data_IF_678349446599
#
_entry.id   IF_678349446599
#
_cell.length_a   1.000
_cell.length_b   1.000
_cell.length_c   1.000
_cell.angle_alpha   90.00
_cell.angle_beta   90.00
_cell.angle_gamma   90.00
#
_symmetry.space_group_name_H-M   'P 1'
#
loop_
_entity.id
_entity.type
_entity.pdbx_description
1 polymer ?
#
# COMPACT_ATOMS: atom_id res chain seq x y z
N UNK A 1 11.52 6.87 8.83
CA UNK A 1 10.44 6.30 8.98
C UNK A 1 9.44 6.30 7.67
N UNK A 2 8.63 5.17 6.85
CA UNK A 2 8.17 5.06 5.95
C UNK A 2 5.99 5.00 6.27
N UNK A 3 6.13 6.45 5.73
CA UNK A 3 4.23 6.56 6.39
C UNK A 3 3.46 6.11 5.19
N UNK A 4 1.85 5.33 5.50
CA UNK A 4 1.69 4.54 4.15
C UNK A 4 0.02 5.13 4.19
N UNK A 5 -0.53 5.12 2.84
CA UNK A 5 -1.88 5.55 2.80
C UNK A 5 -2.31 4.55 1.50
N UNK A 6 -3.53 4.16 2.15
CA UNK A 6 -4.07 3.49 1.24
C UNK A 6 -5.75 3.88 0.34
N UNK A 7 -5.63 3.49 -0.65
CA UNK A 7 -6.80 4.31 -1.88
C UNK A 7 -7.46 2.66 -2.16
N UNK A 8 -8.55 2.03 -1.71
CA UNK A 8 -9.29 1.19 -1.81
C UNK A 8 -9.82 1.15 -3.22
N UNK A 9 -10.14 0.17 -4.20
CA UNK A 9 -10.93 0.59 -5.28
C UNK A 9 -12.54 0.08 -5.44
N UNK A 10 -12.75 -0.75 -4.48
CA UNK A 10 -14.14 -1.16 -3.72
C UNK A 10 -14.59 -1.20 -2.07
N UNK A 11 -15.91 -1.33 -2.38
CA UNK A 11 -15.75 -1.67 -0.56
C UNK A 11 -15.91 -3.14 -0.79
N UNK A 12 -16.05 -3.61 -2.15
CA UNK A 12 -16.33 -5.39 -2.07
C UNK A 12 -14.36 -5.71 -2.22
N UNK A 13 -13.90 -6.86 -0.72
CA UNK A 13 -12.66 -7.65 -0.76
C UNK A 13 -12.64 -7.93 -2.14
N UNK A 14 -11.87 -7.61 -2.91
CA UNK A 14 -11.38 -7.86 -4.19
C UNK A 14 -9.78 -8.15 -4.10
N UNK A 15 -9.65 -9.52 -5.09
CA UNK A 15 -8.04 -9.96 -4.75
C UNK A 15 -7.87 -9.73 -6.09
N UNK A 16 -6.22 -9.46 -6.36
CA UNK A 16 -5.72 -9.33 -7.70
C UNK A 16 -4.21 -10.42 -7.92
N UNK A 17 -3.75 -10.45 -8.85
CA UNK A 17 -2.60 -11.03 -8.97
C UNK A 17 -2.26 -12.61 -8.04
N UNK A 18 -1.24 -13.14 -8.87
CA UNK A 18 -1.17 -14.89 -8.18
C UNK A 18 -0.91 -14.78 -6.57
N UNK A 19 -1.35 -16.27 -6.19
CA UNK A 19 -1.37 -16.33 -5.12
C UNK A 19 0.27 -16.20 -3.91
N UNK A 20 0.00 -16.14 -3.38
CA UNK A 20 1.88 -16.06 -2.36
C UNK A 20 2.01 -17.58 -2.66
N UNK A 21 3.29 -18.00 -2.99
CA UNK A 21 3.32 -19.62 -3.59
C UNK A 21 3.76 -20.40 -1.69
N UNK A 22 4.28 -19.31 -0.72
CA UNK A 22 4.73 -19.93 0.65
C UNK A 22 3.38 -19.86 1.76
N UNK A 23 2.26 -18.78 1.05
CA UNK A 23 1.45 -18.35 2.48
C UNK A 23 -0.13 -18.57 1.60
N UNK A 24 -0.17 -18.79 0.47
CA UNK A 24 -1.56 -18.76 -0.62
C UNK A 24 -1.94 -17.33 -0.10
N UNK A 25 -1.65 -16.83 0.40
CA UNK A 25 -2.75 -15.24 0.74
C UNK A 25 -2.58 -14.64 -0.79
N UNK A 26 -3.83 -13.69 -1.02
CA UNK A 26 -3.11 -12.65 -2.11
C UNK A 26 -2.75 -11.30 -1.72
N UNK A 27 -2.85 -10.36 -2.82
CA UNK A 27 -3.00 -8.89 -2.62
C UNK A 27 -4.46 -8.37 -2.73
N UNK A 28 -4.93 -7.46 -2.13
CA UNK A 28 -6.27 -6.90 -2.15
C UNK A 28 -5.65 -6.04 -2.81
N UNK A 29 -7.49 -5.54 -4.23
CA UNK A 29 -6.84 -4.64 -4.93
C UNK A 29 -7.14 -3.30 -4.18
N UNK A 30 -6.20 -2.22 -4.68
CA UNK A 30 -6.44 -1.34 -4.09
C UNK A 30 -4.56 -0.29 -4.64
N UNK A 31 -4.80 1.30 -4.66
CA UNK A 31 -3.43 1.56 -4.21
C UNK A 31 -2.93 1.78 -2.78
N UNK A 32 -1.57 1.13 -3.08
CA UNK A 32 -0.58 1.73 -1.83
C UNK A 32 0.57 2.96 -2.33
N UNK A 33 0.15 4.06 -1.64
CA UNK A 33 1.28 4.93 -1.40
C UNK A 33 2.02 5.26 -0.07
N UNK A 34 3.03 5.32 -0.44
CA UNK A 34 4.26 5.56 0.43
C UNK A 34 5.17 6.77 0.51
N UNK A 35 5.42 7.41 1.37
CA UNK A 35 6.02 8.61 1.72
C UNK A 35 6.97 8.79 2.84
N UNK A 36 8.09 9.15 2.60
CA UNK A 36 9.64 9.53 3.67
C UNK A 36 8.58 10.54 4.58
N UNK A 37 7.53 10.75 4.85
CA UNK A 37 7.11 12.26 5.26
C UNK A 37 5.76 12.01 5.92
N UNK A 38 5.30 12.14 7.45
CA UNK A 38 3.94 12.34 7.77
C UNK A 38 3.25 13.15 7.00
N UNK A 39 3.75 14.83 6.87
CA UNK A 39 3.36 15.74 6.30
C UNK A 39 3.05 15.09 4.75
N UNK A 40 3.95 14.80 3.74
CA UNK A 40 3.67 14.84 2.51
C UNK A 40 2.38 13.52 2.85
N UNK A 41 2.33 12.81 3.50
CA UNK A 41 1.12 11.70 3.58
C UNK A 41 0.03 12.25 3.97
N UNK A 42 -0.20 13.20 5.02
CA UNK A 42 -1.37 13.66 4.86
C UNK A 42 -1.66 14.82 4.27
N UNK A 43 -0.89 15.93 3.56
CA UNK A 43 -1.36 16.39 2.41
C UNK A 43 -2.16 15.18 1.20
N UNK A 44 -1.19 14.64 0.73
CA UNK A 44 -1.84 13.50 -0.21
C UNK A 44 -3.37 12.92 0.28
N UNK A 45 -3.50 12.57 1.76
CA UNK A 45 -5.18 12.80 1.87
C UNK A 45 -5.86 13.59 1.81
N UNK A 46 -5.56 15.30 1.77
CA UNK A 46 -6.13 16.21 2.01
C UNK A 46 -6.55 16.60 0.80
N UNK A 47 -6.04 15.74 -0.41
CA UNK A 47 -6.06 16.53 -1.42
C UNK A 47 -6.78 15.36 -2.24
N UNK A 48 -6.62 14.07 -1.49
CA UNK A 48 -7.36 12.68 -2.00
C UNK A 48 -9.13 12.58 -1.66
N UNK A 49 -9.15 13.85 -0.88
CA UNK A 49 -10.93 13.94 -0.81
C UNK A 49 -11.02 13.24 0.45
N UNK A 50 -10.10 12.40 1.10
CA UNK A 50 -10.54 11.71 2.01
C UNK A 50 -10.86 10.43 1.52
N UNK A 51 -11.03 9.95 0.60
CA UNK A 51 -10.80 8.48 -0.25
C UNK A 51 -9.62 7.39 -0.02
N UNK A 52 -8.72 8.56 0.86
CA UNK A 52 -7.43 7.35 1.03
C UNK A 52 -7.27 6.97 2.62
N UNK A 53 -7.40 6.18 3.26
CA UNK A 53 -7.14 5.55 4.69
C UNK A 53 -5.54 5.74 4.80
N UNK A 54 -5.07 5.87 6.33
CA UNK A 54 -3.76 6.16 7.05
C UNK A 54 -3.45 4.40 7.39
N UNK A 55 -2.78 4.11 7.15
CA UNK A 55 -2.40 2.69 7.51
C UNK A 55 -1.07 2.54 7.82
N UNK A 56 -0.80 1.07 8.52
CA UNK A 56 0.25 0.93 9.19
C UNK A 56 0.91 -0.11 8.25
N UNK A 57 2.38 0.08 8.79
CA UNK A 57 3.40 -0.77 8.05
C UNK A 57 2.53 -2.27 7.82
N UNK A 58 2.72 -3.02 8.84
CA UNK A 58 1.89 -4.55 8.89
C UNK A 58 0.90 -4.04 8.29
N UNK A 59 -0.60 -3.55 8.37
CA UNK A 59 -1.66 -3.21 7.40
C UNK A 59 -1.06 -3.39 6.01
N UNK A 60 -0.56 -2.24 5.33
CA UNK A 60 0.10 -2.10 4.14
C UNK A 60 0.68 -3.30 3.76
N UNK A 61 1.34 -4.42 4.46
CA UNK A 61 1.54 -5.83 4.04
C UNK A 61 0.89 -7.10 4.02
N UNK A 62 -0.14 -6.76 4.75
CA UNK A 62 -1.13 -7.46 4.31
C UNK A 62 -2.10 -7.13 3.64
N UNK A 63 -2.29 -6.11 3.14
CA UNK A 63 -3.35 -5.24 1.91
C UNK A 63 -2.12 -5.82 0.70
N UNK A 64 -0.81 -6.25 0.43
CA UNK A 64 0.20 -7.09 -0.30
C UNK A 64 0.17 -8.15 0.05
N UNK A 65 0.29 -9.16 0.72
CA UNK A 65 -0.09 -10.46 0.59
C UNK A 65 0.57 -11.50 0.05
N UNK A 66 0.25 -11.03 -1.45
CA UNK A 66 0.49 -11.54 -2.18
C UNK A 66 2.00 -11.35 -2.53
N UNK A 67 1.98 -10.30 -2.36
CA UNK A 67 4.30 -10.36 -2.45
C UNK A 67 4.84 -11.20 -1.26
N UNK A 68 6.06 -11.00 -1.68
CA UNK A 68 7.00 -11.65 -0.63
C UNK A 68 7.59 -10.09 0.51
N UNK A 69 8.50 -10.62 1.06
CA UNK A 69 8.72 -9.51 1.99
C UNK A 69 9.66 -8.64 0.85
N UNK A 70 10.78 -9.30 0.26
CA UNK A 70 11.65 -8.64 -0.45
C UNK A 70 10.71 -7.93 -1.68
N UNK A 71 10.23 -8.26 -2.40
CA UNK A 71 9.00 -7.47 -3.53
C UNK A 71 8.34 -6.73 -2.55
N UNK A 72 7.72 -6.80 -1.59
CA UNK A 72 6.88 -5.98 -0.94
C UNK A 72 7.75 -4.34 -0.24
N UNK A 73 8.99 -4.79 -0.43
CA UNK A 73 10.17 -3.81 0.20
C UNK A 73 10.45 -2.71 -1.25
N UNK A 74 10.70 -4.01 -2.32
CA UNK A 74 11.01 -3.18 -3.63
C UNK A 74 9.92 -2.42 -3.95
N UNK A 75 8.86 -2.51 -3.86
CA UNK A 75 7.48 -1.66 -4.36
C UNK A 75 7.73 -0.57 -2.91
N UNK A 76 7.98 -0.71 -1.96
CA UNK A 76 7.97 0.25 -1.19
C UNK A 76 9.38 1.22 -1.49
N UNK A 77 10.32 0.76 -2.04
CA UNK A 77 11.21 1.49 -2.49
C UNK A 77 11.12 2.52 -3.45
N UNK A 78 10.30 1.77 -4.75
CA UNK A 78 9.88 2.46 -5.76
C UNK A 78 8.79 3.46 -5.42
N UNK A 79 7.75 3.42 -4.55
CA UNK A 79 6.63 4.06 -4.01
C UNK A 79 7.41 5.58 -3.62
N UNK A 80 8.37 5.72 -3.09
CA UNK A 80 9.35 6.17 -2.40
C UNK A 80 9.98 6.97 -3.14
N UNK A 81 10.65 6.79 -4.18
CA UNK A 81 11.82 6.92 -4.73
C UNK A 81 11.44 7.42 -6.46
N UNK A 82 9.66 7.32 -6.59
CA UNK A 82 9.02 8.26 -7.30
C UNK A 82 8.71 9.17 -6.55
N UNK A 83 8.74 9.87 -6.05
CA UNK A 83 7.85 11.10 -5.59
C UNK A 83 9.39 12.31 -6.35
N UNK A 84 9.45 12.75 -7.39
CA UNK A 84 9.58 13.50 -7.89
C UNK A 84 8.58 14.56 -8.87
#
# INVERSE_FOLDING_TARGET
MIYFAWAADSQTETFYGPPNPRTGKRSHVGVLSAFTSRKARSVFIEQSQRAVAVVTRPYARQMKAGLDERAFNELVAALVGGEV
#
